data_IF_905982262726
#
_entry.id   IF_905982262726
#
_cell.length_a   1.000
_cell.length_b   1.000
_cell.length_c   1.000
_cell.angle_alpha   90.00
_cell.angle_beta   90.00
_cell.angle_gamma   90.00
#
_symmetry.space_group_name_H-M   'P 1'
#
loop_
_entity.id
_entity.type
_entity.pdbx_description
1 polymer ?
#
# COMPACT_ATOMS: atom_id res chain seq x y z
N UNK A 1 21.80 -10.69 -34.86
CA UNK A 1 21.41 -10.01 -34.17
C UNK A 1 20.35 -10.44 -33.34
N UNK A 2 20.48 -10.17 -31.79
CA UNK A 2 19.24 -11.23 -31.03
C UNK A 2 18.13 -10.72 -31.36
N UNK A 3 16.93 -11.21 -31.09
CA UNK A 3 15.37 -11.37 -31.78
C UNK A 3 15.09 -10.27 -29.99
N UNK A 4 14.54 -9.47 -30.46
CA UNK A 4 13.73 -8.14 -29.46
C UNK A 4 12.64 -9.44 -28.56
N UNK A 5 13.30 -9.35 -27.50
CA UNK A 5 12.39 -10.02 -26.59
C UNK A 5 12.01 -8.68 -25.83
N UNK A 6 11.22 -7.47 -26.24
CA UNK A 6 11.18 -6.27 -25.32
C UNK A 6 9.74 -6.10 -24.88
N UNK A 7 9.00 -7.51 -25.03
CA UNK A 7 7.55 -7.96 -24.65
C UNK A 7 7.50 -9.07 -24.14
N UNK A 8 7.05 -8.99 -22.99
CA UNK A 8 7.01 -10.39 -22.20
C UNK A 8 5.04 -10.86 -21.72
N UNK A 9 4.85 -11.52 -22.17
CA UNK A 9 3.31 -12.03 -21.42
C UNK A 9 3.35 -11.45 -20.11
N UNK A 10 1.95 -10.43 -19.70
CA UNK A 10 1.88 -10.33 -18.51
C UNK A 10 2.09 -11.41 -17.10
N UNK A 11 1.53 -12.83 -17.81
CA UNK A 11 1.19 -13.43 -16.78
C UNK A 11 2.56 -14.40 -16.45
N UNK A 12 3.63 -14.21 -17.27
CA UNK A 12 4.92 -14.93 -17.13
C UNK A 12 5.84 -14.04 -15.82
N UNK A 13 5.41 -12.55 -16.46
CA UNK A 13 6.39 -11.25 -15.35
C UNK A 13 5.80 -11.40 -14.21
N UNK A 14 4.23 -11.88 -13.74
CA UNK A 14 4.08 -11.67 -12.80
C UNK A 14 4.36 -12.60 -11.41
N UNK A 15 4.73 -13.95 -11.96
CA UNK A 15 5.84 -15.05 -11.09
C UNK A 15 6.50 -14.08 -10.64
N UNK A 16 7.74 -13.95 -11.44
CA UNK A 16 8.68 -12.93 -11.00
C UNK A 16 8.52 -11.54 -9.96
N UNK A 17 7.55 -10.72 -10.25
CA UNK A 17 7.22 -9.83 -9.51
C UNK A 17 6.83 -10.14 -8.23
N UNK A 18 5.94 -11.06 -8.25
CA UNK A 18 5.56 -11.42 -6.68
C UNK A 18 6.53 -12.16 -6.28
N UNK A 19 7.80 -13.25 -6.77
CA UNK A 19 8.69 -13.48 -5.86
C UNK A 19 9.78 -12.38 -5.12
N UNK A 20 10.13 -11.51 -6.58
CA UNK A 20 10.57 -10.25 -6.10
C UNK A 20 9.91 -9.34 -4.70
N UNK A 21 8.50 -9.59 -4.78
CA UNK A 21 8.12 -8.50 -4.04
C UNK A 21 7.84 -9.03 -2.62
N UNK A 22 7.93 -10.29 -2.10
CA UNK A 22 7.77 -11.65 -1.01
C UNK A 22 9.00 -11.47 -0.47
N UNK A 23 10.11 -11.37 -1.45
CA UNK A 23 11.59 -11.35 -0.77
C UNK A 23 11.80 -9.59 -0.56
N UNK A 24 11.53 -8.82 -0.87
CA UNK A 24 11.79 -7.55 -0.79
C UNK A 24 10.92 -6.82 1.09
N UNK A 25 9.75 -7.74 0.71
CA UNK A 25 9.13 -7.08 1.76
C UNK A 25 8.82 -8.07 3.14
N UNK A 26 9.81 -9.08 2.90
CA UNK A 26 10.27 -9.79 4.07
C UNK A 26 9.23 -10.60 4.63
N UNK A 27 7.93 -10.75 4.05
CA UNK A 27 6.51 -11.65 4.19
C UNK A 27 6.39 -12.06 3.20
N UNK A 28 6.35 -13.76 3.76
CA UNK A 28 5.81 -14.90 3.86
C UNK A 28 4.50 -15.34 3.59
N UNK A 29 3.98 -14.72 4.62
CA UNK A 29 2.41 -15.08 4.93
C UNK A 29 1.28 -14.37 4.16
N UNK A 30 1.44 -13.25 3.38
CA UNK A 30 0.73 -12.34 2.86
C UNK A 30 1.13 -11.86 1.00
N UNK A 31 1.15 -12.96 -0.17
CA UNK A 31 1.24 -12.72 -1.41
C UNK A 31 0.49 -11.06 -1.76
N UNK A 32 0.72 -10.79 -2.98
CA UNK A 32 0.14 -10.24 -3.85
C UNK A 32 -1.24 -11.22 -4.03
N UNK A 33 -2.59 -10.13 -4.00
CA UNK A 33 -3.39 -10.98 -4.01
C UNK A 33 -3.76 -10.84 -6.21
N UNK A 34 -4.83 -11.14 -6.70
CA UNK A 34 -5.52 -11.13 -8.27
C UNK A 34 -5.91 -9.66 -8.12
N UNK A 35 -6.37 -8.48 -7.32
CA UNK A 35 -6.55 -7.42 -7.06
C UNK A 35 -5.23 -6.69 -7.10
N UNK A 36 -4.43 -6.47 -6.13
CA UNK A 36 -3.08 -6.16 -6.04
C UNK A 36 -3.01 -6.30 -7.26
N UNK A 37 -2.35 -7.38 -8.44
CA UNK A 37 -1.52 -7.37 -9.76
C UNK A 37 -2.48 -6.73 -10.52
N UNK A 38 -3.83 -7.00 -10.55
CA UNK A 38 -4.76 -5.81 -11.65
C UNK A 38 -4.22 -4.52 -11.20
N UNK A 39 -4.12 -3.90 -10.34
CA UNK A 39 -3.68 -2.47 -9.90
C UNK A 39 -1.93 -2.44 -10.71
N UNK A 40 -1.62 -3.40 -10.08
CA UNK A 40 0.33 -3.05 -10.83
C UNK A 40 0.08 -3.28 -12.51
N UNK A 41 -0.87 -3.88 -12.64
CA UNK A 41 -0.96 -3.69 -13.91
C UNK A 41 -1.51 -2.62 -14.64
N UNK A 42 -2.90 -1.97 -13.96
CA UNK A 42 -2.87 -0.29 -14.61
C UNK A 42 -1.63 0.60 -14.21
N UNK A 43 -0.77 0.56 -13.13
CA UNK A 43 0.10 1.19 -12.80
C UNK A 43 1.05 1.16 -13.95
N UNK A 44 1.81 0.08 -14.13
CA UNK A 44 2.65 -0.66 -15.61
C UNK A 44 1.88 0.21 -17.00
N UNK A 45 0.47 0.31 -17.36
CA UNK A 45 -0.05 0.96 -18.53
C UNK A 45 0.36 -0.25 -19.42
N UNK A 46 0.31 -1.97 -19.07
CA UNK A 46 -0.07 -2.80 -19.65
C UNK A 46 -0.66 -3.75 -19.84
N UNK A 47 -1.16 -4.23 -20.83
CA UNK A 47 -2.80 -4.94 -21.28
C UNK A 47 -2.42 -6.73 -21.13
N UNK A 48 -1.84 -7.54 -22.21
CA UNK A 48 -1.41 -8.30 -22.12
C UNK A 48 -0.17 -8.73 -22.53
N UNK A 49 0.44 -7.00 -22.96
CA UNK A 49 2.24 -7.75 -22.73
C UNK A 49 2.71 -6.75 -22.64
N UNK A 50 3.75 -6.70 -21.59
CA UNK A 50 4.75 -6.08 -20.90
C UNK A 50 6.15 -5.43 -21.24
N UNK A 51 6.35 -4.35 -21.72
CA UNK A 51 7.84 -3.65 -21.24
C UNK A 51 8.37 -3.37 -20.85
N UNK A 52 9.98 -3.03 -21.19
CA UNK A 52 10.84 -2.72 -20.18
C UNK A 52 10.10 -1.10 -19.48
N UNK A 53 9.82 -0.35 -20.59
CA UNK A 53 9.37 1.13 -19.74
C UNK A 53 7.98 0.65 -18.72
N UNK A 54 7.24 -0.07 -19.16
CA UNK A 54 6.20 -0.41 -18.45
C UNK A 54 6.32 -1.30 -17.01
N UNK A 55 7.55 -2.02 -17.28
CA UNK A 55 7.64 -2.69 -16.20
C UNK A 55 8.63 -1.81 -15.02
N UNK A 56 9.97 -0.84 -15.82
CA UNK A 56 9.83 0.65 -14.90
C UNK A 56 9.25 1.43 -13.85
N UNK A 57 7.93 1.79 -14.70
CA UNK A 57 6.89 2.56 -14.35
C UNK A 57 6.14 1.74 -13.29
N UNK A 58 6.02 0.56 -13.07
CA UNK A 58 5.20 -0.57 -12.27
C UNK A 58 6.33 -0.50 -10.94
N UNK A 59 7.99 -0.85 -11.21
CA UNK A 59 8.83 -0.99 -10.53
C UNK A 59 9.39 0.14 -9.55
N UNK A 60 9.16 1.17 -10.56
CA UNK A 60 9.41 2.63 -9.66
C UNK A 60 8.24 2.77 -8.54
N UNK A 61 6.85 1.96 -8.74
CA UNK A 61 6.11 2.09 -7.24
C UNK A 61 5.88 1.16 -6.43
N UNK A 62 6.31 -0.12 -7.05
CA UNK A 62 6.14 -1.45 -5.97
C UNK A 62 7.30 -1.60 -5.49
N UNK A 63 8.82 -1.41 -5.90
CA UNK A 63 9.69 -1.31 -4.83
C UNK A 63 9.72 -0.58 -3.64
N UNK A 64 9.21 0.71 -3.57
CA UNK A 64 9.84 1.47 -2.41
C UNK A 64 8.18 1.18 -1.75
N UNK A 65 7.29 0.48 -2.30
CA UNK A 65 6.06 -0.06 -1.30
C UNK A 65 6.77 -1.24 -0.53
N UNK A 66 6.71 -1.87 -1.32
CA UNK A 66 8.12 -2.89 -0.76
C UNK A 66 9.02 -3.35 0.60
N UNK A 67 9.95 -1.71 0.09
CA UNK A 67 10.88 -1.59 1.27
C UNK A 67 9.85 -1.23 2.42
N UNK A 68 8.93 -0.71 2.05
CA UNK A 68 8.21 0.55 3.51
C UNK A 68 7.10 -0.72 3.98
N UNK A 69 6.71 -1.84 3.48
CA UNK A 69 6.30 -3.17 4.02
C UNK A 69 7.49 -3.78 5.10
N UNK A 70 8.89 -4.09 4.02
CA UNK A 70 9.37 -4.54 4.87
C UNK A 70 10.05 -4.00 6.84
N UNK A 71 9.73 -3.18 6.97
CA UNK A 71 10.04 -2.26 8.39
C UNK A 71 8.97 -3.13 9.21
N UNK A 72 9.54 -3.13 10.12
CA UNK A 72 8.96 -3.82 11.76
C UNK A 72 7.43 -3.64 12.06
N UNK A 73 7.40 -2.11 11.83
CA UNK A 73 6.14 -1.03 12.27
C UNK A 73 5.18 -1.63 11.00
N UNK A 74 5.49 -1.25 9.64
CA UNK A 74 4.16 -2.04 8.73
C UNK A 74 4.04 -3.46 8.29
N UNK A 75 5.04 -4.30 8.65
CA UNK A 75 5.04 -5.83 8.28
C UNK A 75 4.44 -5.82 8.90
N UNK A 76 3.80 -6.28 10.21
CA UNK A 76 2.47 -6.53 11.13
C UNK A 76 0.90 -6.32 10.71
N UNK A 77 0.98 -4.86 10.39
CA UNK A 77 -0.27 -4.73 10.25
C UNK A 77 -0.74 -5.07 8.24
N UNK A 78 0.52 -5.46 7.43
CA UNK A 78 0.61 -5.94 6.15
C UNK A 78 0.16 -7.00 6.27
N UNK A 79 0.78 -8.25 7.23
CA UNK A 79 0.59 -9.57 7.71
C UNK A 79 -0.84 -9.97 7.99
N UNK A 80 -1.56 -8.69 8.85
CA UNK A 80 -2.86 -9.27 9.34
C UNK A 80 -3.87 -9.40 8.71
N UNK A 81 -4.88 -10.39 7.88
CA UNK A 81 -5.95 -10.55 7.43
C UNK A 81 -7.33 -10.97 8.42
N UNK A 82 -7.02 -10.25 9.71
CA UNK A 82 -8.08 -10.48 10.27
C UNK A 82 -7.80 -9.85 11.72
N UNK A 83 -8.06 -8.45 11.83
CA UNK A 83 -8.47 -7.61 11.23
C UNK A 83 -7.62 -7.11 9.84
N UNK A 84 -7.95 -6.89 8.85
CA UNK A 84 -7.34 -6.35 7.82
C UNK A 84 -7.14 -5.15 7.61
N UNK A 85 -5.89 -4.52 8.25
CA UNK A 85 -5.23 -3.23 8.26
C UNK A 85 -5.14 -2.37 7.14
N UNK A 86 -4.41 -3.17 6.30
CA UNK A 86 -4.20 -2.59 4.87
C UNK A 86 -4.78 -3.44 3.84
N UNK A 87 -5.80 -2.84 2.83
CA UNK A 87 -6.53 -3.73 2.25
C UNK A 87 -5.95 -3.89 1.06
N UNK A 88 -4.55 -4.03 0.83
CA UNK A 88 -4.33 -3.94 -0.28
C UNK A 88 -4.07 -3.05 -1.12
N UNK A 89 -3.32 -3.04 -2.46
CA UNK A 89 -2.97 -2.01 -3.36
C UNK A 89 -4.52 -1.75 -3.73
N UNK A 90 -5.36 -0.98 -3.32
CA UNK A 90 -6.25 -0.52 -3.80
C UNK A 90 -6.28 0.80 -4.24
N UNK A 91 -7.50 1.54 -5.40
CA UNK A 91 -7.25 3.44 -5.78
C UNK A 91 -7.45 3.68 -4.45
N UNK A 92 -7.98 5.18 -4.79
CA UNK A 92 -8.57 6.10 -4.34
C UNK A 92 -9.71 6.05 -4.29
N UNK A 93 -10.27 5.91 -5.39
CA UNK A 93 -12.15 5.32 -5.55
C UNK A 93 -12.21 4.30 -4.93
N UNK A 94 -11.65 3.60 -5.07
CA UNK A 94 -12.01 2.04 -4.25
C UNK A 94 -11.85 2.15 -2.92
N UNK A 95 -11.14 2.86 -2.21
CA UNK A 95 -10.89 3.03 -0.48
C UNK A 95 -11.99 4.19 -0.34
N UNK A 96 -12.63 4.94 -0.94
CA UNK A 96 -13.47 5.96 -0.81
C UNK A 96 -14.68 4.96 -0.83
N UNK A 97 -14.70 4.39 -1.99
CA UNK A 97 -16.27 3.42 -1.85
C UNK A 97 -16.51 2.28 -1.02
N UNK A 98 -15.36 1.85 -0.49
CA UNK A 98 -15.44 0.64 0.79
C UNK A 98 -15.81 1.33 1.88
N UNK A 99 -15.31 3.06 2.15
CA UNK A 99 -16.20 3.72 3.16
C UNK A 99 -17.94 4.13 3.11
N UNK A 100 -18.45 3.82 2.03
CA UNK A 100 -19.68 3.99 1.89
C UNK A 100 -20.63 2.87 2.43
N UNK A 101 -21.82 3.32 3.04
CA UNK A 101 -22.56 2.61 3.77
C UNK A 101 -23.80 2.37 3.14
N UNK A 102 -24.80 1.43 3.32
CA UNK A 102 -26.21 1.43 2.99
C UNK A 102 -27.32 3.00 2.53
N UNK A 103 -26.74 3.72 3.36
CA UNK A 103 -27.22 5.19 3.49
C UNK A 103 -26.53 6.67 3.10
N UNK A 104 -25.49 6.41 3.16
CA UNK A 104 -24.35 7.06 2.85
C UNK A 104 -22.62 7.20 3.67
N UNK A 105 -22.41 7.40 3.85
CA UNK A 105 -20.67 7.32 4.47
C UNK A 105 -21.16 6.19 5.52
N UNK A 106 -19.85 5.37 6.02
CA UNK A 106 -19.93 4.60 7.69
C UNK A 106 -20.13 5.51 8.74
N UNK A 107 -19.79 5.03 9.95
CA UNK A 107 -19.94 6.27 10.54
C UNK A 107 -18.71 6.75 10.85
N UNK A 108 -18.34 8.00 11.36
CA UNK A 108 -17.65 9.34 11.94
C UNK A 108 -15.99 7.75 12.73
N UNK A 109 -14.52 8.23 12.00
CA UNK A 109 -13.69 7.78 12.66
C UNK A 109 -13.35 6.29 12.02
N UNK A 110 -14.20 5.58 10.92
CA UNK A 110 -14.15 4.48 9.93
C UNK A 110 -12.79 4.67 9.20
N UNK A 111 -12.04 3.86 9.14
CA UNK A 111 -11.25 4.27 8.22
C UNK A 111 -10.48 3.21 7.56
N UNK A 112 -9.69 3.33 6.43
CA UNK A 112 -8.31 2.41 5.84
C UNK A 112 -7.52 2.55 5.35
N UNK A 113 -6.19 2.13 4.81
CA UNK A 113 -4.84 2.31 4.98
C UNK A 113 -4.42 1.62 3.91
N UNK A 114 -3.72 2.64 2.85
CA UNK A 114 -3.72 2.47 1.50
C UNK A 114 -2.14 2.84 1.50
N UNK A 115 -1.35 2.09 -0.03
CA UNK A 115 -0.75 2.97 -0.63
C UNK A 115 -0.98 4.15 -1.54
N UNK A 116 -0.53 4.82 -1.65
CA UNK A 116 -0.96 6.21 -2.74
C UNK A 116 -0.98 5.36 -3.77
N UNK A 117 -1.23 5.82 -5.01
CA UNK A 117 -1.38 5.58 -6.12
C UNK A 117 -1.29 6.75 -7.49
N UNK A 118 -0.01 7.79 -7.10
CA UNK A 118 -0.25 9.02 -7.43
C UNK A 118 -0.71 9.47 -9.11
N UNK A 119 -1.17 10.00 -9.94
CA UNK A 119 -2.09 10.21 -11.26
C UNK A 119 -0.20 10.69 -11.90
N UNK A 120 0.47 10.99 -11.24
CA UNK A 120 1.60 11.92 -12.34
C UNK A 120 2.55 10.93 -11.92
N UNK A 121 3.56 10.20 -13.00
CA UNK A 121 5.15 9.80 -12.93
C UNK A 121 5.80 10.95 -13.05
N UNK A 122 7.15 10.81 -12.24
CA UNK A 122 7.29 9.82 -11.74
C UNK A 122 6.37 9.32 -10.29
N UNK A 123 6.05 8.99 -9.55
CA UNK A 123 5.16 8.76 -8.16
C UNK A 123 6.19 9.56 -7.14
N UNK A 124 5.89 10.25 -6.41
CA UNK A 124 6.48 10.81 -5.44
C UNK A 124 6.27 10.54 -4.08
N UNK A 125 5.29 9.19 -4.26
CA UNK A 125 4.81 9.04 -2.90
C UNK A 125 4.93 8.09 -2.65
N UNK A 126 5.06 7.06 -3.73
CA UNK A 126 5.44 5.51 -3.70
C UNK A 126 6.23 5.19 -2.64
N UNK A 127 5.33 4.33 -1.81
CA UNK A 127 6.15 3.48 -0.40
C UNK A 127 5.22 4.20 0.70
N UNK A 128 4.66 5.53 0.96
CA UNK A 128 3.97 6.02 1.75
C UNK A 128 2.90 5.57 2.02
N UNK A 129 2.43 5.68 3.31
CA UNK A 129 0.76 5.34 3.68
C UNK A 129 -0.15 6.34 3.62
N UNK A 130 -1.32 5.98 2.84
CA UNK A 130 -2.34 7.29 3.35
C UNK A 130 -3.47 6.60 4.08
N UNK A 131 -4.12 7.15 5.07
CA UNK A 131 -5.03 6.99 5.95
C UNK A 131 -6.40 7.40 4.96
N UNK A 132 -7.29 7.11 4.59
CA UNK A 132 -8.71 7.69 3.96
C UNK A 132 -9.68 7.39 5.31
N UNK A 133 -9.97 8.57 5.75
CA UNK A 133 -11.23 8.20 7.02
C UNK A 133 -12.73 8.87 6.64
N UNK A 134 -13.91 8.80 7.15
CA UNK A 134 -15.28 9.65 7.61
C UNK A 134 -14.81 10.25 8.76
N UNK A 135 -14.72 11.63 8.51
CA UNK A 135 -14.55 12.77 9.13
C UNK A 135 -16.06 13.18 10.01
N UNK A 136 -15.76 13.82 11.13
CA UNK A 136 -16.21 14.28 11.69
C UNK A 136 -18.02 15.05 11.27
N UNK A 137 -17.15 15.65 10.09
CA UNK A 137 -18.07 16.30 9.08
C UNK A 137 -18.76 15.27 8.15
N UNK A 138 -18.85 13.91 8.31
CA UNK A 138 -19.73 12.81 7.17
C UNK A 138 -18.94 13.51 5.88
N UNK A 139 -17.67 13.87 5.86
CA UNK A 139 -16.99 13.97 4.27
C UNK A 139 -15.83 12.99 4.74
N UNK A 140 -15.44 12.41 3.58
CA UNK A 140 -13.81 11.39 3.22
C UNK A 140 -12.99 12.58 3.26
N UNK A 141 -12.09 12.03 3.88
CA UNK A 141 -10.52 12.50 3.98
C UNK A 141 -9.53 11.71 3.62
N UNK A 142 -8.48 12.36 3.21
CA UNK A 142 -7.04 11.75 3.16
C UNK A 142 -6.17 11.98 3.60
N UNK A 143 -4.97 11.30 4.24
CA UNK A 143 -4.18 11.72 5.03
C UNK A 143 -2.94 10.99 4.59
N UNK A 144 -1.64 11.57 4.24
CA UNK A 144 -0.34 11.17 4.36
C UNK A 144 -0.11 10.73 5.58
N UNK A 145 0.58 9.72 6.07
CA UNK A 145 0.78 9.46 7.36
C UNK A 145 2.53 9.96 7.57
N UNK A 146 3.04 10.65 8.45
CA UNK A 146 4.29 11.13 8.70
C UNK A 146 4.60 10.03 9.17
N UNK A 147 5.37 9.29 8.65
CA UNK A 147 6.28 7.69 9.39
C UNK A 147 7.69 8.09 9.51
N UNK A 148 8.38 8.93 8.77
CA UNK A 148 9.12 9.79 9.18
C UNK A 148 9.93 10.11 10.13
N UNK A 149 8.96 10.70 10.81
CA UNK A 149 8.67 11.64 12.60
C UNK A 149 8.75 10.58 13.45
N UNK A 150 8.13 9.31 12.95
CA UNK A 150 7.62 8.21 14.27
C UNK A 150 9.11 7.33 14.20
N UNK A 151 9.53 6.97 13.23
CA UNK A 151 10.17 5.75 13.08
C UNK A 151 12.20 6.07 12.43
N UNK A 152 11.98 7.14 12.03
CA UNK A 152 13.24 7.78 11.32
C UNK A 152 14.47 8.14 12.51
N UNK A 153 14.44 8.09 13.71
CA UNK A 153 15.82 8.25 14.73
C UNK A 153 16.37 6.81 15.10
N UNK A 154 16.45 5.82 14.69
CA UNK A 154 17.18 4.79 14.95
C UNK A 154 18.15 3.93 13.69
N UNK A 155 18.80 4.79 13.25
CA UNK A 155 20.34 3.81 13.05
C UNK A 155 21.29 4.77 13.75
N UNK A 156 21.21 3.92 15.14
CA UNK A 156 22.72 3.87 15.82
C UNK A 156 22.18 2.84 17.41
N UNK A 157 22.70 2.12 17.62
CA UNK A 157 22.25 1.91 18.69
C UNK A 157 22.08 2.41 19.86
N UNK A 158 20.97 2.69 20.32
CA UNK A 158 21.00 2.76 21.87
C UNK A 158 19.19 2.73 22.41
N UNK A 159 18.70 1.47 23.33
CA UNK A 159 16.88 1.70 23.41
C UNK A 159 16.27 1.84 22.39
N UNK A 160 15.88 -0.06 22.53
CA UNK A 160 14.29 0.35 22.25
C UNK A 160 13.69 0.27 23.16
N UNK A 161 13.39 1.83 22.53
CA UNK A 161 11.93 2.55 23.31
C UNK A 161 10.80 1.88 23.30
N UNK A 162 9.58 1.17 23.82
CA UNK A 162 8.70 0.81 23.78
C UNK A 162 7.72 1.53 22.38
N UNK A 163 8.31 0.77 21.23
CA UNK A 163 7.28 1.81 20.40
C UNK A 163 6.05 1.18 20.26
N UNK A 164 5.10 1.54 20.09
CA UNK A 164 3.71 1.58 20.17
C UNK A 164 3.71 1.20 18.65
N UNK A 165 2.96 -0.27 18.93
CA UNK A 165 2.87 -0.55 17.54
C UNK A 165 1.93 0.63 16.37
N UNK A 166 2.08 0.21 15.37
CA UNK A 166 1.41 1.25 14.16
C UNK A 166 -0.21 1.50 14.44
N UNK A 167 -0.66 0.14 14.99
CA UNK A 167 -2.81 0.40 15.11
C UNK A 167 -2.48 1.05 16.12
N UNK A 168 -1.57 0.78 17.43
CA UNK A 168 -2.51 1.43 18.43
C UNK A 168 -2.21 2.92 18.73
N UNK A 169 -1.04 2.99 17.56
CA UNK A 169 -0.97 5.13 17.30
C UNK A 169 -2.42 5.17 16.30
N UNK A 170 -2.24 4.27 15.59
CA UNK A 170 -3.59 4.82 14.57
C UNK A 170 -4.77 5.17 15.21
N UNK A 171 -5.56 4.07 16.40
CA UNK A 171 -6.62 4.25 16.79
C UNK A 171 -6.50 5.22 18.04
N UNK A 172 -5.05 6.01 18.42
CA UNK A 172 -5.22 6.86 19.41
C UNK A 172 -5.32 8.23 18.95
N UNK A 173 -5.53 8.60 17.35
CA UNK A 173 -6.04 9.40 16.84
C UNK A 173 -7.11 9.75 16.91
N UNK A 174 -7.79 10.98 17.14
CA UNK A 174 -9.31 11.30 17.28
C UNK A 174 -10.58 10.79 16.53
N UNK A 175 -9.41 11.06 15.07
CA UNK A 175 -10.51 11.02 14.07
C UNK A 175 -10.23 9.53 13.42
N UNK A 176 -9.53 8.58 14.11
CA UNK A 176 -9.31 7.10 13.49
C UNK A 176 -9.94 6.42 14.90
N UNK A 177 -11.14 5.97 14.48
CA UNK A 177 -11.85 4.96 15.44
C UNK A 177 -11.70 3.79 15.41
N UNK A 178 -12.41 3.39 14.05
CA UNK A 178 -12.40 1.88 13.29
C UNK A 178 -11.69 1.67 12.30
N UNK A 179 -11.66 0.17 11.69
CA UNK A 179 -11.25 -0.66 9.96
C UNK A 179 -12.43 -0.72 9.36
N UNK A 180 -12.45 -0.15 8.62
CA UNK A 180 -13.76 -0.04 7.74
C UNK A 180 -13.77 -1.56 6.86
N UNK A 181 -14.90 -2.00 6.50
CA UNK A 181 -15.18 -3.39 6.63
C UNK A 181 -15.53 -3.15 4.73
#
# INVERSE_FOLDING_TARGET
MPLNNHHIPWENAVYEIQEHFVNIACCSSRSLSPQDLNLLRRIAGCQEYLTQENFEKLWCWLYPVAITISRDWVNPIWKSTSPKWIEGFITKEEAEASLQGPTGFQEPGTFVLRFPTSRSWPHPDAGSLVVTYVGNDYKLHHRLLSLHQVYGSYSTGDKRVDMKPLQDMLLAEPELSQLGR
#
